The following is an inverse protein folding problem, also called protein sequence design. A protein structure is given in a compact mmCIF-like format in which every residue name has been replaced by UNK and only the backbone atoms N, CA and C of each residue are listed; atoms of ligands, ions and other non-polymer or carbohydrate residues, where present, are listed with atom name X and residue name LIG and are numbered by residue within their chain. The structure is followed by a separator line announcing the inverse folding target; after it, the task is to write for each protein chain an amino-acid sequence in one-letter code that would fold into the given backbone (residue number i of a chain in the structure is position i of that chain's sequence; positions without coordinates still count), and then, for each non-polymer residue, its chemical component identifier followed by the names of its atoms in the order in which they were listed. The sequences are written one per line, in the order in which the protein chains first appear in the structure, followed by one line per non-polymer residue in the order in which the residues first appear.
data_IF_067648581421
#
_entry.id   IF_067648581421
#
_cell.length_a   1.000
_cell.length_b   1.000
_cell.length_c   1.000
_cell.angle_alpha   90.00
_cell.angle_beta   90.00
_cell.angle_gamma   90.00
#
_symmetry.space_group_name_H-M   'P 1'
#
loop_
_entity.id
_entity.type
_entity.pdbx_description
1 polymer ?
#
# COMPACT_ATOMS: atom_id res chain seq x y z
N UNK A 1 -14.91 8.43 -25.97
CA UNK A 1 -15.45 8.49 -24.99
C UNK A 1 -15.90 9.55 -25.00
N UNK A 2 -17.33 9.56 -23.82
CA UNK A 2 -17.71 11.09 -23.98
C UNK A 2 -16.98 11.39 -22.08
N UNK A 3 -16.73 12.62 -21.79
CA UNK A 3 -16.48 13.57 -20.89
C UNK A 3 -16.98 12.93 -19.62
N UNK A 4 -18.06 12.30 -19.96
CA UNK A 4 -19.08 11.84 -18.70
C UNK A 4 -18.69 10.11 -18.18
N UNK A 5 -18.30 9.66 -19.19
CA UNK A 5 -17.57 7.93 -19.10
C UNK A 5 -16.24 8.47 -18.75
N UNK A 6 -15.39 9.15 -19.13
CA UNK A 6 -13.75 9.30 -18.60
C UNK A 6 -13.75 9.72 -17.30
N UNK A 7 -14.89 10.55 -16.60
CA UNK A 7 -14.95 11.13 -14.94
C UNK A 7 -15.29 9.80 -14.31
N UNK A 8 -16.13 8.76 -14.65
CA UNK A 8 -16.60 7.44 -14.14
C UNK A 8 -15.41 6.79 -14.05
N UNK A 9 -14.38 6.56 -15.02
CA UNK A 9 -13.45 5.79 -14.88
C UNK A 9 -12.19 6.35 -13.81
N UNK A 10 -11.88 7.45 -14.09
CA UNK A 10 -11.00 8.04 -13.20
C UNK A 10 -11.70 8.20 -11.49
N UNK A 11 -13.15 8.19 -11.05
CA UNK A 11 -13.57 8.08 -9.69
C UNK A 11 -13.36 6.44 -9.68
N UNK A 12 -13.49 5.39 -10.51
CA UNK A 12 -13.30 4.18 -10.33
C UNK A 12 -11.78 3.86 -10.25
N UNK A 13 -11.02 4.34 -10.68
CA UNK A 13 -9.43 4.28 -10.65
C UNK A 13 -8.61 4.61 -9.08
N UNK A 14 -9.53 5.72 -8.54
CA UNK A 14 -9.52 6.10 -7.03
C UNK A 14 -9.60 5.13 -6.07
N UNK A 15 -11.09 4.82 -6.21
CA UNK A 15 -11.49 3.97 -5.95
C UNK A 15 -10.63 2.19 -5.65
N UNK A 16 -10.07 2.20 -6.58
CA UNK A 16 -9.16 1.28 -6.46
C UNK A 16 -7.85 1.52 -5.96
N UNK A 17 -7.23 2.83 -6.17
CA UNK A 17 -6.16 3.02 -5.31
C UNK A 17 -6.65 2.74 -3.86
N UNK A 18 -7.23 3.34 -3.37
CA UNK A 18 -7.99 3.15 -1.80
C UNK A 18 -8.12 2.03 -1.28
N UNK A 19 -8.28 0.75 -2.41
CA UNK A 19 -8.21 -0.47 -1.97
C UNK A 19 -7.35 -0.95 -1.90
N UNK A 20 -6.44 -0.79 -2.63
CA UNK A 20 -4.87 -1.47 -2.83
C UNK A 20 -4.01 -1.03 -1.40
N UNK A 21 -4.67 0.60 -1.02
CA UNK A 21 -3.38 1.29 0.25
C UNK A 21 -4.18 0.28 1.56
N UNK A 22 -5.93 -0.13 1.55
CA UNK A 22 -5.93 -0.86 2.68
C UNK A 22 -5.76 -2.16 2.59
N UNK A 23 -5.30 -2.71 1.36
CA UNK A 23 -4.55 -4.02 1.43
C UNK A 23 -3.51 -4.03 2.44
N UNK A 24 -2.47 -3.20 1.55
CA UNK A 24 -1.12 -2.81 2.17
C UNK A 24 -1.07 -2.82 3.39
N UNK A 25 -2.10 -1.92 4.16
CA UNK A 25 -2.18 -1.50 5.39
C UNK A 25 -2.33 -3.02 6.35
N UNK A 26 -3.49 -4.01 5.56
CA UNK A 26 -3.68 -5.50 6.61
C UNK A 26 -2.81 -5.77 6.43
N UNK A 27 -1.91 -6.30 5.50
CA UNK A 27 -0.35 -7.09 5.28
C UNK A 27 0.60 -6.43 5.90
N UNK A 28 1.10 -4.89 5.92
CA UNK A 28 1.86 -4.66 6.76
C UNK A 28 1.37 -4.58 8.58
N UNK A 29 0.18 -4.81 9.18
CA UNK A 29 -0.66 -5.21 10.13
C UNK A 29 -0.18 -6.87 10.76
N UNK A 30 -0.29 -7.80 9.95
CA UNK A 30 -0.50 -9.34 10.07
C UNK A 30 1.00 -9.56 10.10
N UNK A 31 2.08 -8.68 8.83
CA UNK A 31 3.79 -8.73 9.28
C UNK A 31 3.72 -8.15 10.15
N UNK A 32 3.60 -7.43 11.31
CA UNK A 32 4.28 -6.80 12.67
C UNK A 32 3.67 -8.01 13.36
N UNK A 33 2.48 -8.16 13.08
CA UNK A 33 2.10 -9.44 14.25
C UNK A 33 2.90 -10.34 14.29
N UNK A 34 3.09 -11.09 13.17
CA UNK A 34 4.35 -12.22 13.32
C UNK A 34 5.34 -11.68 13.77
N UNK A 35 6.07 -11.10 13.38
CA UNK A 35 7.12 -10.07 14.16
C UNK A 35 7.30 -10.11 15.61
N UNK A 36 6.36 -9.90 16.43
CA UNK A 36 5.92 -9.31 17.88
C UNK A 36 5.76 -10.86 18.39
N UNK A 37 5.03 -11.83 17.41
CA UNK A 37 5.25 -13.39 17.99
C UNK A 37 6.48 -14.05 17.79
N UNK A 38 6.83 -13.86 16.82
CA UNK A 38 8.35 -14.66 16.80
C UNK A 38 9.31 -13.90 18.06
N UNK A 39 9.11 -12.61 18.37
CA UNK A 39 10.37 -12.34 19.83
C UNK A 39 9.57 -12.75 20.93
N UNK A 40 8.54 -12.90 21.07
CA UNK A 40 7.70 -13.09 22.23
C UNK A 40 8.03 -14.67 22.44
N UNK A 41 7.89 -15.92 21.05
CA UNK A 41 8.84 -17.06 21.05
C UNK A 41 9.92 -17.44 21.32
N UNK A 42 10.85 -16.11 21.01
CA UNK A 42 12.12 -15.58 21.49
C UNK A 42 12.88 -16.73 20.10
N UNK A 43 12.47 -16.76 19.24
CA UNK A 43 13.05 -16.97 17.69
C UNK A 43 13.48 -16.17 17.25
N UNK A 44 13.63 -14.47 18.01
CA UNK A 44 14.33 -13.17 17.55
C UNK A 44 14.78 -12.69 18.99
N UNK A 45 15.83 -11.64 18.59
CA UNK A 45 15.94 -11.16 19.36
C UNK A 45 15.07 -9.69 19.29
N UNK A 46 15.37 -8.70 20.36
CA UNK A 46 14.60 -7.35 20.13
C UNK A 46 15.22 -6.51 19.16
N UNK A 47 16.48 -6.63 18.74
CA UNK A 47 16.94 -5.80 17.94
C UNK A 47 16.76 -6.15 16.46
N UNK A 48 16.62 -7.69 16.49
CA UNK A 48 15.69 -8.35 15.53
C UNK A 48 14.66 -8.09 15.09
N UNK A 49 13.75 -7.53 16.17
CA UNK A 49 12.66 -7.38 15.60
C UNK A 49 12.48 -5.65 15.40
N UNK A 50 12.75 -4.79 15.83
CA UNK A 50 13.30 -3.79 15.49
C UNK A 50 13.49 -3.29 13.85
N UNK A 51 14.58 -3.93 13.69
CA UNK A 51 14.62 -4.22 12.12
C UNK A 51 13.87 -4.47 11.51
N UNK A 52 13.21 -5.36 11.25
CA UNK A 52 12.15 -6.38 10.87
C UNK A 52 11.41 -5.16 10.76
N UNK A 53 10.68 -4.49 11.80
CA UNK A 53 9.52 -3.20 11.68
C UNK A 53 10.12 -2.41 10.88
N UNK A 54 11.05 -2.12 10.43
CA UNK A 54 11.85 -0.74 9.95
C UNK A 54 11.55 -1.12 8.38
N UNK A 55 12.21 -2.23 8.11
CA UNK A 55 12.35 -3.16 6.84
C UNK A 55 10.73 -3.35 6.72
N UNK A 56 9.47 -3.29 7.35
CA UNK A 56 8.39 -3.60 6.95
C UNK A 56 7.94 -2.51 6.43
N UNK A 57 8.33 -1.16 7.28
CA UNK A 57 7.81 0.11 7.24
C UNK A 57 8.23 0.45 5.89
N UNK A 58 9.19 0.66 5.47
CA UNK A 58 9.73 1.15 4.44
C UNK A 58 9.60 0.32 3.02
N UNK A 59 9.13 -0.64 3.23
CA UNK A 59 8.37 -1.86 1.88
C UNK A 59 7.21 -1.08 1.86
N UNK A 60 5.85 -0.85 2.88
CA UNK A 60 5.08 -0.49 2.94
C UNK A 60 4.58 1.27 2.21
N UNK A 61 5.96 1.82 2.76
CA UNK A 61 5.94 3.04 2.29
C UNK A 61 6.39 3.23 0.97
N UNK A 62 7.15 2.46 0.13
CA UNK A 62 6.84 2.29 -0.93
C UNK A 62 6.00 1.81 -2.10
N UNK A 63 5.18 0.79 -1.11
CA UNK A 63 4.50 0.40 -2.26
C UNK A 63 2.94 1.38 -1.94
N UNK A 64 2.79 2.02 -0.84
CA UNK A 64 2.15 3.57 -0.76
C UNK A 64 2.34 4.66 -1.94
N UNK A 65 3.60 4.94 -2.02
CA UNK A 65 4.07 5.55 -3.47
C UNK A 65 3.70 4.94 -4.59
N UNK A 66 4.41 4.50 -4.63
CA UNK A 66 3.57 3.62 -6.16
C UNK A 66 2.20 3.23 -6.24
N UNK A 67 1.20 3.18 -5.35
CA UNK A 67 0.00 2.58 -5.51
C UNK A 67 -0.22 4.56 -6.16
N UNK A 68 -0.11 5.59 -5.68
CA UNK A 68 -0.41 7.15 -5.60
C UNK A 68 0.27 7.57 -6.87
N UNK A 69 1.31 7.12 -7.15
CA UNK A 69 2.17 7.41 -8.41
C UNK A 69 1.05 6.76 -9.85
N UNK A 70 0.72 5.47 -9.40
CA UNK A 70 -0.24 4.98 -10.72
C UNK A 70 -1.55 5.37 -10.68
N UNK A 71 -1.99 5.66 -9.35
CA UNK A 71 -3.26 6.24 -9.73
C UNK A 71 -3.54 7.80 -10.44
N UNK A 72 -2.50 8.34 -10.16
CA UNK A 72 -2.33 9.91 -10.61
C UNK A 72 -1.93 9.40 -11.95
N UNK A 73 -1.11 8.69 -12.56
CA UNK A 73 -0.90 8.32 -14.09
C UNK A 73 -2.07 8.19 -14.52
N UNK A 74 -2.86 7.55 -13.97
CA UNK A 74 -4.30 6.40 -14.72
C UNK A 74 -4.76 7.75 -15.39
N UNK A 75 -5.27 9.02 -14.22
CA UNK A 75 -6.24 9.74 -14.02
C UNK A 75 -5.98 10.88 -14.83
N UNK A 76 -4.24 11.18 -14.94
CA UNK A 76 -3.79 12.01 -16.16
C UNK A 76 -3.94 11.92 -17.72
N UNK A 77 -3.85 10.31 -18.13
CA UNK A 77 -4.17 9.47 -19.38
C UNK A 77 -5.70 9.58 -19.24
N UNK A 78 -6.40 9.49 -18.22
CA UNK A 78 -7.80 9.44 -18.99
C UNK A 78 -8.02 11.11 -18.87
N UNK A 79 -7.49 11.75 -18.66
CA UNK A 79 -8.32 13.11 -18.74
C UNK A 79 -7.50 13.95 -19.87
N UNK A 80 -6.30 13.84 -20.42
CA UNK A 80 -5.46 14.33 -21.29
C UNK A 80 -5.79 13.51 -22.46
N UNK A 81 -6.91 12.42 -22.66
CA UNK A 81 -7.36 12.34 -24.64
C UNK A 81 -8.35 13.32 -24.51
#
# INVERSE_FOLDING_TARGET
MTTEQRKLIAKDAKAMGEKAKVAVRNIRQDANNKVKKLEKDKEISEDESKKAQDQIQKITDEAIKKIDESVKNKEDAILKV
#
